data_IF_075960273205
#
_entry.id   IF_075960273205
#
_cell.length_a   1.000
_cell.length_b   1.000
_cell.length_c   1.000
_cell.angle_alpha   90.00
_cell.angle_beta   90.00
_cell.angle_gamma   90.00
#
_symmetry.space_group_name_H-M   'P 1'
#
loop_
_entity.id
_entity.type
_entity.pdbx_description
1 polymer ?
#
# COMPACT_ATOMS: atom_id res chain seq x y z
N UNK A 1 -0.09 0.81 -7.80
CA UNK A 1 1.44 1.02 -8.35
C UNK A 1 1.51 2.38 -7.86
N UNK A 2 2.19 2.06 -6.70
CA UNK A 2 2.17 3.58 -5.84
C UNK A 2 2.91 3.53 -4.51
N UNK A 3 3.09 2.44 -4.06
CA UNK A 3 3.50 2.12 -2.71
C UNK A 3 5.06 2.63 -2.48
N UNK A 4 5.73 2.93 -3.20
CA UNK A 4 7.49 3.21 -3.21
C UNK A 4 7.27 4.96 -3.76
N UNK A 5 6.51 5.57 -3.89
CA UNK A 5 6.45 6.98 -4.01
C UNK A 5 6.19 7.98 -3.16
N UNK A 6 6.39 7.98 -1.33
CA UNK A 6 5.82 9.25 -0.74
C UNK A 6 7.11 10.29 -1.09
N UNK A 7 7.02 11.45 -2.17
CA UNK A 7 7.57 12.67 -1.98
C UNK A 7 7.27 13.35 -0.35
N UNK A 8 7.96 14.08 0.26
CA UNK A 8 7.44 14.67 1.36
C UNK A 8 6.63 15.91 1.20
N UNK A 9 6.42 16.28 0.02
CA UNK A 9 5.70 17.38 -0.19
C UNK A 9 4.17 16.97 -0.35
N UNK A 10 3.91 15.85 -0.80
CA UNK A 10 2.77 15.34 -0.49
C UNK A 10 1.76 14.69 0.48
N UNK A 11 2.72 14.67 1.31
CA UNK A 11 2.12 14.33 2.64
C UNK A 11 1.47 15.98 3.95
N UNK A 12 2.02 16.64 2.93
CA UNK A 12 1.25 17.93 3.59
C UNK A 12 -0.24 18.14 2.42
N UNK A 13 -0.45 18.02 1.31
CA UNK A 13 -2.05 17.80 0.72
C UNK A 13 -2.75 16.69 1.46
N UNK A 14 -2.70 15.85 2.32
CA UNK A 14 -3.50 14.37 2.53
C UNK A 14 -4.15 15.37 3.99
N UNK A 15 -3.69 16.38 4.31
CA UNK A 15 -3.98 17.30 6.04
C UNK A 15 -5.44 17.96 5.43
N UNK A 16 -6.07 17.86 4.15
CA UNK A 16 -6.68 18.48 3.99
C UNK A 16 -8.43 18.45 3.68
N UNK A 17 -8.50 17.17 3.14
CA UNK A 17 -9.89 16.53 2.40
C UNK A 17 -10.58 15.36 3.76
N UNK A 18 -10.24 14.85 5.24
CA UNK A 18 -10.56 14.06 5.67
C UNK A 18 -12.15 14.95 6.23
N UNK A 19 -12.93 15.78 5.49
CA UNK A 19 -14.11 16.16 5.91
C UNK A 19 -15.05 16.91 4.86
N UNK A 20 -15.99 16.62 4.45
CA UNK A 20 -17.13 16.74 3.55
C UNK A 20 -16.85 16.92 1.93
N UNK A 21 -18.55 16.73 1.82
CA UNK A 21 -18.85 16.52 0.58
C UNK A 21 -19.03 16.10 -0.68
N UNK A 22 -20.01 14.43 -0.18
CA UNK A 22 -20.89 14.15 -1.31
C UNK A 22 -22.42 14.84 -1.24
N UNK A 23 -21.47 15.85 -1.99
CA UNK A 23 -23.15 16.70 -2.91
C UNK A 23 -22.54 17.37 -4.34
N UNK A 24 -22.52 17.00 -5.40
CA UNK A 24 -22.25 17.93 -6.38
C UNK A 24 -23.29 17.12 -7.36
N UNK A 25 -24.60 17.34 -7.56
CA UNK A 25 -25.78 17.63 -8.18
C UNK A 25 -25.54 18.40 -9.31
N UNK A 26 -24.72 17.98 -10.39
CA UNK A 26 -25.28 19.08 -11.26
C UNK A 26 -26.60 18.98 -12.20
N UNK A 27 -26.58 20.35 -12.03
CA UNK A 27 -28.13 20.91 -12.75
C UNK A 27 -27.76 21.44 -14.07
N UNK A 28 -27.70 20.39 -15.01
CA UNK A 28 -27.42 21.25 -16.90
C UNK A 28 -28.43 21.27 -17.38
N UNK A 29 -28.58 22.91 -17.37
CA UNK A 29 -29.69 23.65 -18.43
C UNK A 29 -29.61 23.23 -19.58
N UNK A 30 -30.66 22.41 -20.54
CA UNK A 30 -31.04 21.80 -21.64
C UNK A 30 -30.76 23.44 -22.74
N UNK A 31 -30.14 23.24 -23.63
CA UNK A 31 -29.86 23.97 -24.65
C UNK A 31 -29.55 23.13 -26.26
N UNK A 32 -30.25 22.70 -26.59
CA UNK A 32 -30.13 21.74 -28.06
C UNK A 32 -28.76 21.95 -28.94
N UNK A 33 -27.79 21.00 -28.85
CA UNK A 33 -27.16 20.66 -30.34
C UNK A 33 -26.85 19.24 -30.24
N UNK A 34 -27.28 18.41 -31.15
CA UNK A 34 -27.42 17.37 -31.22
C UNK A 34 -26.68 16.93 -32.26
N UNK A 35 -25.38 16.54 -31.68
CA UNK A 35 -24.02 16.30 -32.27
C UNK A 35 -23.94 14.98 -32.03
N UNK A 36 -24.05 14.07 -32.86
CA UNK A 36 -24.84 12.51 -32.49
C UNK A 36 -22.52 11.93 -32.52
N UNK A 37 -22.07 12.29 -30.97
CA UNK A 37 -20.87 11.53 -30.69
C UNK A 37 -20.91 9.94 -30.29
N UNK A 38 -20.77 9.21 -31.69
CA UNK A 38 -20.72 7.83 -31.00
C UNK A 38 -19.52 7.72 -29.76
N UNK A 39 -20.41 7.30 -29.10
CA UNK A 39 -19.42 7.07 -27.65
C UNK A 39 -18.63 5.88 -27.94
N UNK A 40 -17.05 6.22 -27.68
CA UNK A 40 -16.27 4.95 -28.28
C UNK A 40 -16.48 4.14 -27.40
N UNK A 41 -16.99 2.28 -28.24
CA UNK A 41 -17.21 1.28 -27.86
C UNK A 41 -15.92 0.92 -27.03
N UNK A 42 -15.93 0.88 -25.72
CA UNK A 42 -14.87 0.22 -24.78
C UNK A 42 -14.86 -1.40 -25.23
N UNK A 43 -13.90 -1.59 -25.84
CA UNK A 43 -13.54 -3.03 -26.12
C UNK A 43 -12.90 -3.65 -24.42
N UNK A 44 -13.82 -3.95 -24.13
CA UNK A 44 -13.59 -4.81 -22.46
C UNK A 44 -13.48 -6.30 -23.20
N UNK A 45 -12.01 -6.60 -23.12
CA UNK A 45 -11.64 -7.97 -23.29
C UNK A 45 -12.82 -8.94 -22.70
N UNK A 46 -12.67 -10.43 -23.69
CA UNK A 46 -13.48 -11.28 -23.14
C UNK A 46 -13.59 -11.76 -22.14
N UNK A 47 -14.23 -11.42 -20.79
CA UNK A 47 -13.87 -11.94 -19.53
C UNK A 47 -14.16 -13.91 -19.64
N UNK A 48 -13.49 -14.43 -19.37
CA UNK A 48 -13.98 -16.03 -19.23
C UNK A 48 -14.96 -15.73 -18.13
N UNK A 49 -15.06 -16.55 -18.35
CA UNK A 49 -16.67 -17.42 -17.21
C UNK A 49 -16.14 -16.92 -15.75
N UNK A 50 -16.63 -16.32 -15.02
CA UNK A 50 -16.05 -15.96 -13.80
C UNK A 50 -17.25 -16.53 -12.51
N UNK A 51 -18.31 -17.59 -13.36
CA UNK A 51 -19.77 -18.19 -12.66
C UNK A 51 -20.46 -16.83 -11.72
N UNK A 52 -20.13 -15.84 -11.71
CA UNK A 52 -20.73 -15.34 -11.30
C UNK A 52 -22.18 -14.83 -11.76
N UNK A 53 -23.84 -14.51 -11.17
CA UNK A 53 -24.50 -14.71 -11.12
C UNK A 53 -24.73 -13.12 -12.01
N UNK A 54 -24.53 -12.39 -11.33
CA UNK A 54 -24.42 -10.55 -11.55
C UNK A 54 -22.87 -9.90 -10.96
N UNK A 55 -21.93 -9.70 -11.81
CA UNK A 55 -20.67 -9.40 -12.00
C UNK A 55 -20.51 -7.80 -11.26
N UNK A 56 -21.07 -6.41 -11.82
CA UNK A 56 -22.05 -5.44 -11.40
C UNK A 56 -21.68 -5.11 -9.61
N UNK A 57 -22.83 -5.98 -9.60
CA UNK A 57 -22.79 -6.15 -8.12
C UNK A 57 -22.08 -6.89 -7.09
N UNK A 58 -21.08 -7.80 -7.59
CA UNK A 58 -19.40 -8.32 -7.06
C UNK A 58 -19.05 -7.21 -7.50
N UNK A 59 -18.73 -6.62 -8.50
CA UNK A 59 -17.39 -5.41 -8.43
C UNK A 59 -17.16 -4.07 -7.54
N UNK A 60 -18.98 -3.90 -7.48
CA UNK A 60 -19.36 -2.88 -6.45
C UNK A 60 -18.82 -3.44 -4.93
N UNK A 61 -19.36 -4.51 -4.35
CA UNK A 61 -18.93 -5.11 -3.39
C UNK A 61 -17.95 -5.52 -2.96
N UNK A 62 -16.74 -5.73 -4.10
CA UNK A 62 -15.30 -5.64 -4.03
C UNK A 62 -14.63 -4.98 -3.89
N UNK A 63 -15.06 -3.52 -4.45
CA UNK A 63 -14.26 -2.43 -4.24
C UNK A 63 -15.02 -1.79 -2.74
N UNK A 64 -15.99 -1.56 -2.28
CA UNK A 64 -16.40 -1.13 -0.88
C UNK A 64 -15.70 -2.07 0.47
N UNK A 65 -15.78 -3.55 -0.01
CA UNK A 65 -14.40 -4.49 0.81
C UNK A 65 -13.06 -4.29 0.82
N UNK A 66 -12.66 -3.33 -0.35
CA UNK A 66 -11.28 -2.90 -0.45
C UNK A 66 -10.99 -1.82 0.69
N UNK A 67 -12.18 -0.95 0.53
CA UNK A 67 -11.93 0.80 0.99
C UNK A 67 -11.97 0.06 2.37
N UNK A 68 -12.58 -0.69 2.54
CA UNK A 68 -13.12 -0.94 3.98
C UNK A 68 -11.60 -1.57 4.79
N UNK A 69 -11.10 -2.61 4.09
CA UNK A 69 -10.46 -3.44 4.39
C UNK A 69 -8.63 -2.44 4.31
N UNK A 70 -8.63 -1.25 3.63
CA UNK A 70 -7.73 -0.43 3.51
C UNK A 70 -7.82 0.89 4.61
N UNK A 71 -8.79 1.05 5.26
CA UNK A 71 -9.39 1.66 6.39
C UNK A 71 -8.86 0.95 7.44
N UNK A 72 -8.23 -0.57 7.94
CA UNK A 72 -8.30 -1.20 8.50
C UNK A 72 -9.19 -1.80 9.55
N UNK A 73 -10.36 -2.48 8.63
CA UNK A 73 -11.32 -2.82 8.85
C UNK A 73 -11.27 -4.63 8.75
N UNK A 74 -12.04 -5.40 9.06
CA UNK A 74 -11.87 -6.70 8.70
C UNK A 74 -13.55 -7.30 8.82
N UNK A 75 -13.36 -8.47 8.17
CA UNK A 75 -14.65 -9.38 8.62
C UNK A 75 -14.93 -9.92 9.72
N UNK A 76 -14.39 -9.80 10.77
CA UNK A 76 -14.56 -10.35 12.42
C UNK A 76 -14.85 -8.86 12.68
N UNK A 77 -14.69 -7.86 12.14
CA UNK A 77 -15.69 -6.52 12.66
C UNK A 77 -17.14 -6.47 12.74
N UNK A 78 -17.86 -7.33 11.50
CA UNK A 78 -18.85 -7.01 11.36
C UNK A 78 -19.57 -8.13 11.44
N UNK A 79 -21.15 -8.20 11.75
CA UNK A 79 -21.72 -9.00 11.28
C UNK A 79 -22.84 -8.49 9.52
N UNK A 80 -22.38 -9.94 9.18
CA UNK A 80 -22.45 -9.28 7.40
C UNK A 80 -24.38 -9.33 7.06
N UNK A 81 -24.85 -10.16 8.06
CA UNK A 81 -26.36 -9.81 8.02
C UNK A 81 -26.91 -8.14 8.11
N UNK A 82 -26.40 -8.17 9.31
CA UNK A 82 -26.79 -6.43 9.43
C UNK A 82 -26.38 -5.55 9.12
N UNK A 83 -25.01 -5.97 8.31
CA UNK A 83 -24.12 -4.74 7.33
C UNK A 83 -25.33 -5.10 6.13
N UNK A 84 -25.48 -5.86 5.56
CA UNK A 84 -26.39 -5.92 4.01
C UNK A 84 -27.84 -5.42 4.72
N UNK A 85 -28.33 -5.84 5.62
CA UNK A 85 -29.47 -4.75 6.30
C UNK A 85 -29.49 -3.17 6.62
N UNK A 86 -27.96 -3.37 7.08
CA UNK A 86 -28.08 -1.63 6.83
C UNK A 86 -27.79 -0.96 5.36
N UNK A 87 -26.90 -1.18 4.50
CA UNK A 87 -27.13 -1.09 3.36
C UNK A 87 -28.29 -0.87 2.76
N UNK A 88 -29.05 -2.10 2.54
CA UNK A 88 -30.75 -1.97 1.89
C UNK A 88 -31.46 -0.82 2.83
N UNK A 89 -31.34 -0.73 4.20
CA UNK A 89 -31.92 0.06 4.52
C UNK A 89 -31.37 1.82 4.22
N UNK A 90 -30.63 1.76 4.15
CA UNK A 90 -29.83 2.60 3.86
C UNK A 90 -30.13 3.50 2.90
N UNK A 91 -30.31 2.36 1.52
CA UNK A 91 -30.73 2.98 0.21
C UNK A 91 -32.06 3.19 -0.13
N UNK A 92 -33.06 2.58 0.88
CA UNK A 92 -34.27 2.50 1.14
C UNK A 92 -34.83 3.66 1.87
N UNK A 93 -33.99 4.70 2.59
CA UNK A 93 -34.03 5.58 3.67
C UNK A 93 -34.66 5.41 4.53
N UNK A 94 -34.72 3.81 5.26
CA UNK A 94 -35.38 3.28 6.56
C UNK A 94 -34.79 3.27 7.59
N UNK A 95 -34.00 3.92 7.78
CA UNK A 95 -32.63 3.79 8.80
C UNK A 95 -33.61 3.72 10.12
N UNK A 96 -32.90 2.42 10.83
CA UNK A 96 -33.70 1.44 12.31
C UNK A 96 -32.82 2.31 13.23
N UNK A 97 -31.60 3.10 13.32
CA UNK A 97 -31.26 3.77 14.10
C UNK A 97 -30.94 5.18 14.01
N UNK A 98 -31.09 6.23 14.86
CA UNK A 98 -30.85 7.46 14.83
C UNK A 98 -29.85 7.78 14.95
N UNK A 99 -29.59 9.24 14.64
CA UNK A 99 -28.30 9.74 14.34
C UNK A 99 -27.12 9.56 15.63
N UNK A 100 -27.48 9.74 16.42
CA UNK A 100 -26.96 9.58 18.00
C UNK A 100 -26.25 8.03 18.22
N UNK A 101 -27.23 6.93 18.25
CA UNK A 101 -26.76 5.68 17.90
C UNK A 101 -25.70 5.20 16.87
N UNK A 102 -26.13 5.95 15.29
CA UNK A 102 -25.12 5.62 14.51
C UNK A 102 -23.72 6.60 15.08
N UNK A 103 -23.85 7.61 15.23
CA UNK A 103 -22.52 8.23 16.21
C UNK A 103 -21.78 6.65 17.10
N UNK A 104 -22.55 6.57 17.85
CA UNK A 104 -21.91 5.79 19.24
C UNK A 104 -21.60 4.36 18.58
N UNK A 105 -22.10 3.62 17.48
CA UNK A 105 -22.02 2.25 16.87
C UNK A 105 -20.37 3.00 16.49
N UNK A 106 -20.45 3.77 15.82
CA UNK A 106 -18.96 4.39 15.03
C UNK A 106 -17.89 4.30 15.98
N UNK A 107 -18.30 5.37 16.96
CA UNK A 107 -17.01 5.45 17.42
C UNK A 107 -16.40 4.06 18.35
N UNK A 108 -17.64 3.43 18.94
CA UNK A 108 -17.14 1.95 19.34
C UNK A 108 -16.02 0.73 17.81
N UNK A 109 -16.75 1.29 16.78
CA UNK A 109 -16.06 0.18 15.50
C UNK A 109 -14.43 1.15 15.56
N UNK A 110 -14.56 2.52 15.86
CA UNK A 110 -13.12 3.02 15.31
C UNK A 110 -12.10 2.60 16.79
N UNK A 111 -12.66 2.86 17.79
CA UNK A 111 -11.90 2.30 18.76
C UNK A 111 -11.28 0.38 18.88
N UNK A 112 -12.43 -0.11 18.29
CA UNK A 112 -11.84 -1.34 18.29
C UNK A 112 -11.05 -1.67 17.25
N UNK A 113 -10.55 -0.83 16.03
CA UNK A 113 -10.20 -0.70 14.91
C UNK A 113 -8.51 -0.28 15.01
N UNK A 114 -8.30 0.82 15.94
CA UNK A 114 -7.46 1.78 16.56
C UNK A 114 -6.79 0.21 17.95
N UNK A 115 -7.08 -0.19 18.96
CA UNK A 115 -6.78 -1.32 19.58
C UNK A 115 -5.98 -1.98 19.07
N UNK A 116 -6.57 -2.83 17.61
CA UNK A 116 -6.01 -3.91 17.16
C UNK A 116 -4.98 -3.38 16.01
N UNK A 117 -4.96 -2.34 15.97
CA UNK A 117 -3.71 -1.54 15.07
C UNK A 117 -2.36 -1.26 15.73
N UNK A 118 -2.96 -0.99 17.51
CA UNK A 118 -1.94 -0.82 18.37
C UNK A 118 -1.49 -2.16 18.29
N UNK A 119 -2.21 -2.85 18.59
CA UNK A 119 -1.66 -4.73 18.71
C UNK A 119 -0.80 -4.88 17.77
N UNK A 120 -1.25 -4.99 16.84
CA UNK A 120 -0.44 -5.29 15.26
C UNK A 120 0.74 -4.85 15.62
N UNK A 121 0.41 -3.58 15.74
CA UNK A 121 2.14 -2.19 15.73
C UNK A 121 3.37 -3.08 16.72
N UNK A 122 2.48 -3.44 17.90
CA UNK A 122 3.44 -3.46 19.02
C UNK A 122 4.40 -4.91 18.46
N UNK A 123 2.99 -6.25 18.10
CA UNK A 123 3.73 -7.56 17.66
C UNK A 123 4.58 -7.62 16.14
N UNK A 124 4.42 -6.68 15.55
CA UNK A 124 5.03 -6.75 14.48
C UNK A 124 6.72 -5.76 14.67
N UNK A 125 6.95 -5.12 15.85
CA UNK A 125 7.89 -4.80 16.30
C UNK A 125 8.72 -5.46 17.10
N UNK A 126 8.02 -6.27 17.91
CA UNK A 126 9.01 -7.10 18.41
C UNK A 126 9.47 -7.79 17.12
N UNK A 127 8.64 -8.58 16.75
CA UNK A 127 9.35 -9.43 15.39
C UNK A 127 10.15 -9.20 14.62
N UNK A 128 10.36 -7.92 14.84
CA UNK A 128 11.13 -7.18 13.46
C UNK A 128 12.48 -6.87 14.73
N UNK A 129 12.27 -6.79 15.69
CA UNK A 129 13.36 -6.82 16.13
C UNK A 129 14.26 -7.77 16.59
N UNK A 130 13.57 -9.01 17.05
CA UNK A 130 13.91 -10.62 17.40
C UNK A 130 14.57 -11.00 15.67
N UNK A 131 14.05 -10.51 14.61
CA UNK A 131 14.82 -10.86 13.03
C UNK A 131 15.36 -10.37 13.41
N UNK A 132 15.76 -9.25 13.09
CA UNK A 132 16.72 -8.24 12.87
C UNK A 132 18.21 -8.40 13.98
N UNK A 133 18.11 -8.64 15.17
CA UNK A 133 19.08 -9.46 16.16
C UNK A 133 19.40 -10.61 16.10
N UNK A 134 18.89 -12.09 15.30
CA UNK A 134 19.15 -13.00 14.98
C UNK A 134 20.06 -12.50 13.51
N UNK A 135 19.54 -11.72 12.72
CA UNK A 135 19.23 -12.07 11.01
C UNK A 135 21.22 -11.15 11.08
N UNK A 136 21.66 -10.47 12.15
CA UNK A 136 22.89 -10.18 12.22
C UNK A 136 24.30 -10.95 12.14
N UNK A 137 23.82 -11.78 13.07
CA UNK A 137 24.96 -13.07 13.22
C UNK A 137 25.07 -13.76 12.22
N UNK A 138 23.90 -13.97 11.35
CA UNK A 138 24.10 -14.92 10.07
C UNK A 138 25.51 -14.27 9.15
N UNK A 139 26.39 -15.89 8.49
CA UNK A 139 27.14 -15.09 7.34
C UNK A 139 26.99 -14.09 6.48
N UNK A 140 27.80 -13.54 6.25
CA UNK A 140 27.71 -11.93 4.47
C UNK A 140 26.54 -10.93 5.51
N UNK A 141 25.77 -10.92 6.62
CA UNK A 141 24.52 -9.91 6.97
C UNK A 141 25.76 -8.75 7.33
N UNK A 142 25.18 -7.95 6.71
CA UNK A 142 26.22 -6.35 7.46
C UNK A 142 25.00 -5.98 7.76
N UNK A 143 25.22 -5.02 9.60
CA UNK A 143 24.35 -3.91 9.65
C UNK A 143 25.47 -2.56 10.16
N UNK A 144 24.46 -1.71 9.13
CA UNK A 144 24.80 -0.10 9.33
C UNK A 144 24.62 0.90 10.67
N UNK A 145 24.78 1.78 10.82
CA UNK A 145 24.74 2.59 11.92
C UNK A 145 23.27 3.02 12.18
N UNK A 146 22.50 2.99 10.68
CA UNK A 146 20.97 3.23 10.80
C UNK A 146 20.00 1.58 11.27
N UNK A 147 21.12 0.73 11.73
CA UNK A 147 20.42 -0.60 11.81
C UNK A 147 19.46 -1.23 10.48
N UNK A 148 20.21 -0.31 8.99
CA UNK A 148 19.62 -1.26 7.94
C UNK A 148 20.75 -2.50 8.16
N UNK A 149 20.30 -3.83 7.75
CA UNK A 149 20.90 -4.55 7.44
C UNK A 149 20.93 -4.88 5.88
N UNK A 150 21.77 -5.82 5.52
CA UNK A 150 22.00 -6.07 4.35
C UNK A 150 22.73 -7.36 3.78
N UNK A 151 22.82 -7.89 2.89
CA UNK A 151 23.42 -9.04 2.33
C UNK A 151 24.07 -9.04 1.04
N UNK A 152 25.15 -8.74 0.28
CA UNK A 152 25.34 -8.99 -0.71
C UNK A 152 25.06 -10.26 -1.39
N UNK A 153 24.52 -10.37 -2.62
CA UNK A 153 24.37 -11.33 -3.33
C UNK A 153 25.13 -11.55 -4.48
N UNK A 154 25.67 -10.64 -4.90
CA UNK A 154 26.14 -10.05 -6.27
C UNK A 154 27.28 -9.07 -6.11
N UNK A 155 28.11 -9.01 -6.52
CA UNK A 155 29.11 -7.76 -6.06
C UNK A 155 28.96 -6.87 -7.89
N UNK A 156 28.67 -5.80 -7.73
CA UNK A 156 28.71 -4.82 -8.62
C UNK A 156 30.33 -4.08 -9.06
N UNK A 157 30.82 -3.84 -10.51
CA UNK A 157 31.86 -2.88 -10.81
C UNK A 157 31.52 -1.42 -10.98
N UNK A 158 30.18 -1.28 -11.29
CA UNK A 158 29.70 -0.18 -12.20
C UNK A 158 29.87 1.25 -10.98
N UNK A 159 28.92 2.67 -11.44
CA UNK A 159 29.07 3.33 -10.79
C UNK A 159 28.29 3.64 -9.42
N UNK A 160 28.44 4.17 -8.35
CA UNK A 160 27.89 3.97 -7.18
C UNK A 160 26.80 5.32 -7.64
N UNK A 161 25.69 5.31 -7.10
CA UNK A 161 24.18 6.26 -7.16
C UNK A 161 24.81 7.23 -6.17
N UNK A 162 24.52 8.81 -6.52
CA UNK A 162 24.65 9.99 -5.26
C UNK A 162 22.90 9.92 -5.02
N UNK A 163 22.66 10.99 -3.88
CA UNK A 163 21.72 10.97 -3.71
C UNK A 163 20.64 11.65 -4.56
N UNK A 164 21.03 12.50 -5.60
CA UNK A 164 20.19 13.20 -6.50
C UNK A 164 20.03 12.10 -7.96
N UNK A 165 20.65 11.59 -7.77
CA UNK A 165 20.86 10.00 -8.92
C UNK A 165 19.57 9.59 -9.22
N UNK A 166 19.16 9.12 -10.55
CA UNK A 166 18.09 8.29 -10.76
C UNK A 166 18.63 6.70 -11.21
N UNK A 167 18.36 6.26 -10.42
CA UNK A 167 18.37 4.66 -10.46
C UNK A 167 17.97 3.87 -11.06
N UNK A 168 18.15 2.54 -11.94
CA UNK A 168 17.07 1.67 -12.72
C UNK A 168 17.53 0.31 -11.65
N UNK A 169 16.46 0.09 -11.69
CA UNK A 169 16.12 -1.10 -10.61
C UNK A 169 15.52 -2.82 -11.19
N UNK A 170 15.63 -3.49 -10.56
CA UNK A 170 14.90 -4.51 -10.33
C UNK A 170 14.98 -4.90 -9.23
N UNK A 171 13.50 -5.85 -8.67
CA UNK A 171 13.45 -5.76 -6.69
C UNK A 171 12.25 -6.16 -6.97
N UNK A 172 12.28 -7.48 -6.00
CA UNK A 172 11.03 -8.19 -5.09
C UNK A 172 10.80 -7.74 -3.32
N UNK A 173 9.86 -7.12 -3.13
CA UNK A 173 9.48 -6.68 -1.45
C UNK A 173 8.58 -8.07 -0.87
N UNK A 174 9.03 -8.10 0.09
CA UNK A 174 8.32 -9.36 1.00
C UNK A 174 7.97 -9.00 2.74
N UNK A 175 6.80 -9.01 2.67
CA UNK A 175 6.66 -8.83 4.26
C UNK A 175 7.78 -9.52 5.28
N UNK A 176 8.17 -9.92 6.17
CA UNK A 176 8.51 -11.30 7.40
C UNK A 176 7.77 -12.86 7.11
N UNK A 177 6.56 -12.37 6.81
CA UNK A 177 5.93 -13.62 6.47
C UNK A 177 5.73 -14.21 4.75
N UNK A 178 6.76 -13.52 4.22
CA UNK A 178 7.09 -13.75 2.92
C UNK A 178 6.07 -13.29 2.06
N UNK A 179 4.76 -12.78 2.45
CA UNK A 179 3.65 -12.52 1.51
C UNK A 179 4.76 -11.34 0.63
N UNK A 180 4.65 -11.55 -1.14
CA UNK A 180 5.33 -10.30 -1.96
C UNK A 180 4.07 -9.22 -1.96
N UNK A 181 4.29 -7.82 -1.27
CA UNK A 181 4.30 -6.62 -1.50
C UNK A 181 4.23 -5.55 -2.99
N UNK A 182 5.27 -6.10 -3.65
CA UNK A 182 5.36 -5.68 -4.59
C UNK A 182 6.80 -6.00 -5.39
N UNK A 183 6.66 -6.18 -6.76
CA UNK A 183 7.91 -6.84 -7.40
C UNK A 183 7.94 -5.85 -9.27
N UNK A 184 9.11 -5.76 -9.62
CA UNK A 184 9.13 -5.11 -10.98
C UNK A 184 9.46 -6.40 -11.99
N UNK A 185 9.69 -7.59 -10.81
CA UNK A 185 10.04 -8.91 -11.61
C UNK A 185 8.86 -9.36 -12.09
N UNK A 186 7.94 -9.76 -11.38
CA UNK A 186 6.63 -9.95 -11.76
C UNK A 186 5.60 -9.19 -12.90
N UNK A 187 6.17 -7.58 -12.71
CA UNK A 187 5.69 -6.87 -14.00
C UNK A 187 6.43 -7.12 -14.95
N UNK A 188 7.50 -7.76 -15.42
CA UNK A 188 8.28 -7.70 -16.44
C UNK A 188 9.59 -6.93 -16.73
N UNK A 189 9.56 -5.78 -15.86
CA UNK A 189 10.07 -5.01 -16.28
C UNK A 189 10.65 -3.81 -15.33
N UNK A 190 11.99 -3.46 -15.24
CA UNK A 190 12.72 -2.69 -14.68
C UNK A 190 12.28 -1.19 -14.03
N UNK A 191 12.69 -0.67 -12.92
CA UNK A 191 11.76 0.89 -12.87
C UNK A 191 12.72 1.70 -12.81
N UNK A 192 12.46 2.85 -12.82
CA UNK A 192 13.64 3.97 -12.41
C UNK A 192 12.95 4.82 -10.76
N UNK A 193 14.05 4.97 -10.46
CA UNK A 193 13.09 6.21 -9.14
C UNK A 193 14.45 7.01 -8.83
N UNK A 194 14.28 8.19 -8.66
CA UNK A 194 14.85 9.31 -7.82
C UNK A 194 15.46 8.35 -6.58
N UNK A 195 16.65 8.29 -6.13
CA UNK A 195 17.52 7.60 -4.93
C UNK A 195 16.45 8.77 -3.69
N UNK A 196 16.49 9.60 -3.53
CA UNK A 196 15.92 10.60 -2.66
C UNK A 196 14.77 10.30 -2.55
N UNK A 197 13.58 9.42 -3.68
CA UNK A 197 12.06 9.36 -3.74
C UNK A 197 11.50 8.74 -3.08
N UNK A 198 12.35 7.65 -2.59
CA UNK A 198 12.34 6.46 -1.56
C UNK A 198 12.41 6.10 -0.08
N UNK A 199 12.18 4.69 0.40
CA UNK A 199 12.15 4.85 1.67
C UNK A 199 13.82 5.14 1.85
N UNK A 200 13.66 5.77 3.40
CA UNK A 200 14.91 5.69 4.06
C UNK A 200 16.12 4.64 3.84
N UNK A 201 15.61 3.49 4.13
CA UNK A 201 16.31 1.83 3.97
C UNK A 201 16.65 2.12 2.44
N UNK A 202 16.36 2.11 1.61
CA UNK A 202 16.99 1.87 0.02
C UNK A 202 17.36 3.36 -0.04
N UNK A 203 17.36 4.54 0.11
CA UNK A 203 18.22 5.57 0.01
C UNK A 203 19.29 5.51 0.44
N UNK A 204 19.72 4.60 1.69
CA UNK A 204 20.93 4.22 2.28
C UNK A 204 21.58 3.02 1.56
N UNK A 205 20.59 1.85 1.02
CA UNK A 205 21.47 1.33 0.20
C UNK A 205 21.64 1.42 -0.82
N UNK A 206 21.30 2.03 -1.59
CA UNK A 206 21.51 2.37 -3.05
C UNK A 206 22.98 3.38 -3.29
N UNK A 207 22.63 4.11 -2.33
CA UNK A 207 23.87 4.96 -1.80
C UNK A 207 25.80 4.12 -1.87
N UNK A 208 25.69 3.10 -1.16
CA UNK A 208 26.44 1.77 -1.19
C UNK A 208 26.85 0.93 -1.98
N UNK A 209 25.50 1.02 -3.15
CA UNK A 209 25.61 -0.32 -3.49
C UNK A 209 26.36 0.49 -5.31
N UNK A 210 26.91 -0.59 -6.33
CA UNK A 210 27.10 0.05 -7.43
C UNK A 210 26.62 -0.75 -8.72
N UNK A 211 26.68 -0.56 -9.89
CA UNK A 211 25.70 -0.83 -10.67
C UNK A 211 26.25 -2.26 -11.27
N UNK A 212 25.19 -3.23 -11.00
CA UNK A 212 25.57 -5.00 -11.04
C UNK A 212 25.82 -5.45 -9.62
N UNK A 213 25.47 -4.59 -8.65
CA UNK A 213 25.06 -5.53 -7.17
C UNK A 213 23.89 -6.13 -7.23
N UNK A 214 23.83 -6.59 -6.86
CA UNK A 214 22.45 -7.55 -6.21
C UNK A 214 22.53 -7.81 -4.48
N UNK A 215 21.74 -7.19 -4.08
CA UNK A 215 21.44 -6.94 -2.76
C UNK A 215 20.48 -7.79 -1.67
N UNK A 216 20.07 -8.25 -0.93
CA UNK A 216 18.97 -8.35 -0.19
C UNK A 216 19.15 -7.40 0.89
N UNK A 217 18.08 -6.62 1.28
CA UNK A 217 18.14 -5.95 2.05
C UNK A 217 17.27 -6.29 3.12
N UNK A 218 17.35 -5.91 4.54
CA UNK A 218 16.44 -5.68 5.56
C UNK A 218 16.27 -4.79 6.25
N UNK A 219 15.14 -4.14 6.07
CA UNK A 219 15.10 -2.75 6.56
C UNK A 219 13.82 -2.61 7.57
N UNK A 220 14.43 -2.28 9.21
CA UNK A 220 13.73 -1.82 10.10
C UNK A 220 12.57 -0.87 9.66
N UNK A 221 11.44 -1.10 10.54
CA UNK A 221 10.20 -0.19 10.65
C UNK A 221 10.46 1.19 10.14
N UNK A 222 11.85 1.87 10.92
CA UNK A 222 12.09 3.44 11.20
C UNK A 222 12.66 3.58 10.16
N UNK A 223 13.32 2.78 9.01
CA UNK A 223 13.69 3.30 7.65
C UNK A 223 13.13 3.07 6.59
N UNK A 224 11.46 2.26 6.74
CA UNK A 224 10.42 2.01 5.94
C UNK A 224 9.06 2.78 6.20
N UNK A 225 8.25 2.19 6.49
CA UNK A 225 6.92 3.02 6.46
C UNK A 225 6.68 3.06 7.94
N UNK A 226 7.59 2.61 8.90
CA UNK A 226 7.23 3.30 10.52
C UNK A 226 5.56 2.73 11.25
N UNK A 227 4.73 3.28 12.13
CA UNK A 227 3.71 2.50 12.66
C UNK A 227 2.39 3.13 11.66
N UNK A 228 2.82 3.51 10.55
CA UNK A 228 1.56 4.03 9.68
C UNK A 228 1.36 2.47 8.96
N UNK A 229 2.36 1.97 8.33
CA UNK A 229 2.33 1.12 7.05
C UNK A 229 2.05 1.75 6.01
N UNK A 230 1.73 1.05 4.61
CA UNK A 230 1.45 1.61 3.41
C UNK A 230 0.69 0.62 2.99
N UNK A 231 -0.82 1.46 2.40
CA UNK A 231 -1.84 1.01 1.75
C UNK A 231 -2.31 -0.06 2.31
N UNK A 232 -2.86 -1.39 2.22
CA UNK A 232 -3.56 -2.13 2.36
C UNK A 232 -2.39 -3.56 2.91
N UNK A 233 -1.71 -3.73 1.65
CA UNK A 233 -0.40 -4.10 2.27
C UNK A 233 0.71 -4.67 3.31
N UNK A 234 0.95 -3.66 3.58
CA UNK A 234 2.17 -2.89 5.20
C UNK A 234 1.45 -2.95 5.69
N UNK A 235 1.67 -3.58 6.78
CA UNK A 235 0.84 -3.02 8.45
C UNK A 235 1.91 -2.26 8.88
N UNK A 236 1.35 -1.49 10.54
CA UNK A 236 2.00 -0.71 11.04
C UNK A 236 3.44 -1.69 11.39
N UNK A 237 4.58 -1.28 11.76
CA UNK A 237 5.75 -1.60 12.00
C UNK A 237 6.42 -2.84 11.25
N UNK A 238 5.70 -3.13 9.80
CA UNK A 238 6.74 -4.38 9.23
C UNK A 238 8.03 -4.25 8.68
N UNK A 239 9.13 -4.87 9.44
CA UNK A 239 10.11 -5.15 8.93
C UNK A 239 9.84 -5.61 7.24
N UNK A 240 10.58 -4.65 6.49
CA UNK A 240 10.25 -5.22 4.84
C UNK A 240 11.69 -6.00 4.41
N UNK A 241 11.56 -6.79 4.13
CA UNK A 241 12.92 -7.97 2.98
C UNK A 241 12.69 -7.61 1.26
N UNK A 242 13.81 -7.10 0.70
CA UNK A 242 13.80 -6.73 -0.40
C UNK A 242 14.87 -7.38 -1.11
N UNK A 243 14.90 -7.87 -2.21
CA UNK A 243 15.93 -8.36 -3.12
C UNK A 243 15.58 -7.13 -4.10
N UNK A 244 17.19 -6.50 -4.51
CA UNK A 244 17.70 -5.42 -5.50
C UNK A 244 18.42 -5.66 -6.46
N UNK A 245 18.41 -5.31 -7.82
CA UNK A 245 19.66 -5.85 -8.19
C UNK A 245 19.63 -4.28 -8.69
N UNK A 246 20.75 -3.63 -8.53
CA UNK A 246 21.45 -1.96 -9.41
C UNK A 246 21.61 -2.57 -10.93
N UNK A 247 20.57 -1.96 -11.08
CA UNK A 247 20.95 -2.22 -13.32
C UNK A 247 21.62 -0.86 -13.73
N UNK A 248 21.54 0.46 -13.63
CA UNK A 248 21.70 1.68 -14.22
C UNK A 248 21.51 2.70 -13.05
N UNK A 249 22.29 3.68 -13.24
CA UNK A 249 22.25 5.26 -12.83
C UNK A 249 22.92 6.19 -13.86
N UNK A 250 21.78 7.27 -13.55
CA UNK A 250 21.88 8.20 -14.29
C UNK A 250 22.01 9.46 -13.23
#
# INVERSE_FOLDING_TARGET
>A
MQVMLLNRNQARMIRASALGSFAALFIVSASNFIVAQETPKVIVPAQGDTGLKDPKSYALGFQVGKDMASSGLSLEDFDIQELMAGFTDGLAEKGKLNEQQIQQAMVGLQERVKARMIDKSRKNLEKANEYLKANKDKEGVQTTKSGLQYLSLQAGKGKTPTLTSTVKVHYEGKLLSGKVFDSSIARGEPIEFPVNGVIPGWTEALQRMKVGDKWKLFIPPGLAYGERGAGADIGPNELLVFEVELLDVK
#
